data_IF_027369603731
#
_entry.id   IF_027369603731
#
_cell.length_a   1.000
_cell.length_b   1.000
_cell.length_c   1.000
_cell.angle_alpha   90.00
_cell.angle_beta   90.00
_cell.angle_gamma   90.00
#
_symmetry.space_group_name_H-M   'P 1'
#
loop_
_entity.id
_entity.type
_entity.pdbx_description
1 polymer ?
#
# COMPACT_ATOMS: atom_id res chain seq x y z
N UNK A 1 8.35 -18.62 -1.34
CA UNK A 1 8.45 -17.56 -0.85
C UNK A 1 6.92 -17.54 0.22
N UNK A 2 6.81 -18.14 1.89
CA UNK A 2 5.99 -18.02 2.60
C UNK A 2 5.16 -16.55 2.56
N UNK A 3 4.00 -16.34 1.36
CA UNK A 3 3.24 -15.24 2.19
C UNK A 3 3.01 -15.32 3.38
N UNK A 4 3.87 -14.99 4.35
CA UNK A 4 3.73 -14.24 5.97
C UNK A 4 2.59 -13.61 6.04
N UNK A 5 1.34 -14.15 5.94
CA UNK A 5 0.06 -13.23 6.05
C UNK A 5 0.08 -13.07 8.31
N UNK A 6 0.15 -12.06 8.81
CA UNK A 6 0.00 -11.75 9.73
C UNK A 6 -1.46 -11.33 10.22
N UNK A 7 -1.97 -11.84 10.61
CA UNK A 7 -3.71 -11.63 11.25
C UNK A 7 -3.83 -10.69 12.05
N UNK A 8 -2.99 -9.67 12.63
CA UNK A 8 -3.11 -8.90 13.48
C UNK A 8 -2.55 -7.62 12.68
N UNK A 9 -2.14 -7.51 11.36
CA UNK A 9 -2.25 -6.47 10.28
C UNK A 9 -3.40 -5.94 9.38
N UNK A 10 -4.56 -6.88 9.83
CA UNK A 10 -5.70 -7.20 9.11
C UNK A 10 -6.64 -5.54 9.81
N UNK A 11 -7.18 -4.76 8.79
CA UNK A 11 -8.16 -3.34 9.79
C UNK A 11 -9.22 -4.08 10.79
N UNK A 12 -9.81 -3.41 11.65
CA UNK A 12 -10.45 -4.08 12.50
C UNK A 12 -11.95 -3.78 11.72
N UNK A 13 -12.25 -2.63 10.77
CA UNK A 13 -13.45 -3.11 9.71
C UNK A 13 -13.34 -3.57 8.48
N UNK A 14 -12.00 -4.11 8.17
CA UNK A 14 -12.24 -5.02 6.91
C UNK A 14 -12.96 -5.75 6.88
N UNK A 15 -14.04 -6.21 6.20
CA UNK A 15 -14.73 -6.75 5.97
C UNK A 15 -14.33 -8.38 5.07
N UNK A 16 -14.73 -9.22 5.72
CA UNK A 16 -14.12 -10.60 5.39
C UNK A 16 -14.70 -11.59 4.47
N UNK A 17 -14.54 -12.42 4.04
CA UNK A 17 -15.72 -13.50 2.18
C UNK A 17 -14.74 -14.57 2.51
N UNK A 18 -16.49 -15.10 3.45
CA UNK A 18 -16.32 -16.92 3.25
C UNK A 18 -16.99 -17.39 2.03
N UNK A 19 -17.03 -16.60 0.87
CA UNK A 19 -17.76 -17.72 0.09
C UNK A 19 -16.41 -18.47 -1.13
N UNK A 20 -16.34 -19.62 -0.45
CA UNK A 20 -15.38 -20.60 -1.12
C UNK A 20 -15.93 -20.57 -2.89
N UNK A 21 -17.48 -20.69 -3.07
CA UNK A 21 -17.32 -20.57 -4.61
C UNK A 21 -16.96 -19.60 -5.42
N UNK A 22 -16.70 -18.63 -4.80
CA UNK A 22 -16.12 -16.90 -6.10
C UNK A 22 -14.97 -18.06 -7.01
N UNK A 23 -14.71 -17.69 -7.83
CA UNK A 23 -13.71 -17.47 -8.54
C UNK A 23 -12.45 -16.93 -8.38
N UNK A 24 -12.75 -15.78 -8.08
CA UNK A 24 -11.31 -15.17 -7.50
C UNK A 24 -11.08 -15.44 -6.20
N UNK A 25 -11.33 -16.52 -5.18
CA UNK A 25 -11.46 -17.04 -3.62
C UNK A 25 -9.61 -16.82 -3.63
N UNK A 26 -8.84 -17.56 -4.49
CA UNK A 26 -7.80 -17.82 -4.35
C UNK A 26 -7.12 -16.24 -4.42
N UNK A 27 -7.33 -15.20 -4.84
CA UNK A 27 -6.57 -14.29 -5.23
C UNK A 27 -7.22 -12.73 -4.50
N UNK A 28 -8.08 -13.71 -3.37
CA UNK A 28 -9.14 -12.29 -2.71
C UNK A 28 -8.37 -12.04 -1.52
N UNK A 29 -8.07 -10.97 -1.04
CA UNK A 29 -7.57 -10.50 0.53
C UNK A 29 -8.76 -11.04 1.00
N UNK A 30 -10.02 -10.54 0.95
CA UNK A 30 -11.07 -10.66 1.89
C UNK A 30 -10.98 -12.68 2.17
N UNK A 31 -10.66 -13.10 1.25
CA UNK A 31 -11.01 -14.57 1.36
C UNK A 31 -9.96 -15.07 2.35
N UNK A 32 -8.78 -14.57 1.83
CA UNK A 32 -7.22 -14.74 2.36
C UNK A 32 -7.21 -14.51 3.88
N UNK A 33 -8.24 -13.51 4.39
CA UNK A 33 -8.82 -12.67 5.78
C UNK A 33 -9.27 -13.53 6.57
N UNK A 34 -10.35 -14.36 5.92
CA UNK A 34 -11.12 -15.00 6.09
C UNK A 34 -10.66 -16.70 6.71
N UNK A 35 -9.56 -16.93 5.82
CA UNK A 35 -9.20 -18.67 5.99
C UNK A 35 -8.18 -18.01 7.01
N UNK A 36 -7.68 -16.88 7.56
CA UNK A 36 -6.78 -16.49 8.43
C UNK A 36 -6.94 -16.11 9.46
N UNK A 37 -8.17 -16.66 9.90
CA UNK A 37 -9.01 -15.39 11.17
C UNK A 37 -8.57 -16.63 11.92
N UNK A 38 -8.47 -15.80 13.29
CA UNK A 38 -7.74 -16.35 14.38
C UNK A 38 -8.64 -15.80 15.95
N UNK A 39 -8.43 -16.44 16.85
CA UNK A 39 -9.22 -16.00 18.34
C UNK A 39 -9.10 -14.79 18.78
N UNK A 40 -8.12 -14.04 18.00
CA UNK A 40 -7.87 -12.55 18.71
C UNK A 40 -8.69 -11.65 18.56
N UNK A 41 -9.96 -12.09 17.55
CA UNK A 41 -11.02 -11.18 17.49
C UNK A 41 -12.06 -12.18 17.45
N UNK A 42 -12.83 -11.47 18.20
CA UNK A 42 -13.81 -12.28 18.56
C UNK A 42 -15.51 -12.45 17.36
N UNK A 43 -15.07 -11.00 16.88
CA UNK A 43 -16.06 -10.99 16.12
C UNK A 43 -15.51 -9.92 15.25
N UNK A 44 -16.17 -10.32 13.56
CA UNK A 44 -15.30 -9.62 12.34
C UNK A 44 -16.52 -9.27 11.59
N UNK A 45 -16.23 -8.31 10.39
CA UNK A 45 -17.17 -7.93 9.32
C UNK A 45 -16.95 -8.65 8.70
N UNK A 46 -18.17 -9.26 8.15
CA UNK A 46 -18.52 -9.90 6.65
C UNK A 46 -19.35 -9.53 5.84
N UNK A 47 -18.89 -9.71 4.40
CA UNK A 47 -19.53 -9.13 3.34
C UNK A 47 -20.90 -10.16 3.49
N UNK A 48 -21.52 -9.54 3.77
CA UNK A 48 -23.23 -9.89 3.21
C UNK A 48 -23.90 -11.84 2.60
N UNK A 49 -23.53 -12.63 3.11
CA UNK A 49 -23.74 -13.63 2.28
C UNK A 49 -25.13 -13.55 0.84
N UNK A 50 -26.08 -12.93 0.90
CA UNK A 50 -26.82 -12.61 0.69
C UNK A 50 -26.44 -12.05 -0.90
N UNK A 51 -25.29 -11.20 -0.48
CA UNK A 51 -24.82 -10.01 -1.68
C UNK A 51 -23.66 -10.91 -2.48
N UNK A 52 -23.33 -12.24 -2.09
CA UNK A 52 -22.29 -13.19 -2.87
C UNK A 52 -22.66 -13.23 -4.31
N UNK A 53 -21.66 -13.03 -5.25
CA UNK A 53 -21.86 -12.98 -6.74
C UNK A 53 -22.38 -14.33 -6.69
N UNK A 54 -23.29 -14.50 -7.78
CA UNK A 54 -23.44 -15.67 -8.08
C UNK A 54 -22.15 -16.38 -9.55
N UNK A 55 -22.33 -17.52 -9.39
CA UNK A 55 -21.37 -18.47 -10.24
C UNK A 55 -21.09 -18.45 -11.40
N UNK A 56 -19.71 -17.47 -11.54
CA UNK A 56 -19.53 -17.09 -13.22
C UNK A 56 -19.71 -15.52 -13.55
N UNK A 57 -19.77 -14.59 -12.20
CA UNK A 57 -20.03 -13.32 -12.35
C UNK A 57 -19.12 -12.83 -11.59
N UNK A 58 -18.38 -11.61 -12.24
CA UNK A 58 -17.71 -10.81 -11.48
C UNK A 58 -17.73 -10.41 -10.27
N UNK A 59 -16.62 -10.87 -9.02
CA UNK A 59 -16.87 -10.14 -7.83
C UNK A 59 -16.82 -8.70 -7.56
N UNK A 60 -17.60 -8.10 -7.06
CA UNK A 60 -17.79 -6.34 -6.87
C UNK A 60 -17.03 -6.05 -5.38
N UNK A 61 -16.94 -7.19 -4.50
CA UNK A 61 -16.23 -7.29 -3.45
C UNK A 61 -15.03 -7.29 -3.51
N UNK A 62 -14.07 -8.03 -4.85
CA UNK A 62 -12.97 -8.47 -5.03
C UNK A 62 -11.81 -7.55 -4.77
N UNK A 63 -10.61 -7.68 -4.06
CA UNK A 63 -9.56 -7.03 -3.29
C UNK A 63 -8.42 -8.08 -3.42
N UNK A 64 -6.99 -7.55 -4.65
CA UNK A 64 -6.22 -8.21 -4.73
C UNK A 64 -5.52 -8.60 -3.30
N UNK A 65 -5.14 -9.96 -3.50
CA UNK A 65 -4.08 -10.20 -2.00
C UNK A 65 -2.69 -9.97 -2.33
N UNK A 66 -2.35 -9.04 -3.37
CA UNK A 66 -1.19 -8.84 -3.96
C UNK A 66 -0.30 -8.07 -3.02
N UNK A 67 0.49 -8.20 -2.10
CA UNK A 67 0.91 -6.97 -1.39
C UNK A 67 1.67 -5.91 -2.36
N UNK A 68 1.85 -4.34 -1.84
CA UNK A 68 1.95 -3.59 -2.23
C UNK A 68 3.16 -3.05 -1.55
N UNK A 69 4.62 -2.53 -2.47
CA UNK A 69 5.47 -2.25 -1.81
C UNK A 69 5.68 -0.84 -1.43
N UNK A 70 5.64 -0.49 0.23
CA UNK A 70 5.67 0.90 0.99
C UNK A 70 6.68 1.37 1.06
N UNK A 71 6.93 2.58 0.88
CA UNK A 71 8.57 3.04 1.27
C UNK A 71 7.83 3.76 2.55
N UNK A 72 9.29 3.98 3.01
CA UNK A 72 8.95 4.79 4.68
C UNK A 72 10.51 5.48 4.84
N UNK A 73 10.56 7.08 4.87
CA UNK A 73 11.41 7.98 4.72
C UNK A 73 12.00 8.36 3.69
N UNK A 74 12.53 9.42 3.45
CA UNK A 74 12.92 10.41 2.49
C UNK A 74 14.05 11.35 2.47
N UNK A 75 15.21 10.79 3.64
CA UNK A 75 15.91 11.32 4.28
C UNK A 75 16.98 11.45 3.76
N UNK A 76 17.25 10.38 2.91
CA UNK A 76 18.88 9.82 1.76
C UNK A 76 18.41 10.30 0.26
N UNK A 77 16.79 10.90 -0.03
CA UNK A 77 16.39 10.80 -0.63
C UNK A 77 16.54 11.77 -2.61
N UNK A 78 17.85 12.79 -1.75
CA UNK A 78 18.49 13.26 -2.49
C UNK A 78 20.09 13.55 -2.29
N UNK A 79 20.69 12.55 -1.49
CA UNK A 79 21.99 13.03 -1.29
C UNK A 79 23.27 12.51 -2.27
N UNK A 80 22.42 11.76 -3.56
CA UNK A 80 23.45 11.75 -4.91
C UNK A 80 23.17 12.79 -6.06
N UNK A 81 21.81 13.50 -5.39
CA UNK A 81 21.70 15.19 -6.10
C UNK A 81 22.16 16.15 -6.46
N UNK A 82 22.81 16.84 -7.48
CA UNK A 82 23.25 18.11 -7.49
C UNK A 82 22.62 19.09 -6.46
N UNK A 83 23.31 19.80 -5.52
CA UNK A 83 22.39 20.62 -4.35
C UNK A 83 21.21 21.60 -5.04
N UNK A 84 22.07 22.48 -6.12
CA UNK A 84 20.86 22.88 -7.04
C UNK A 84 19.53 22.46 -7.25
N UNK A 85 19.90 21.22 -7.52
CA UNK A 85 18.62 20.75 -8.15
C UNK A 85 17.90 19.70 -7.13
N UNK A 86 18.84 19.28 -6.07
CA UNK A 86 18.03 19.07 -4.67
C UNK A 86 16.78 20.02 -3.68
N UNK A 87 17.41 21.10 -4.19
CA UNK A 87 16.49 22.17 -3.52
C UNK A 87 15.22 22.35 -4.42
N UNK A 88 15.39 22.32 -5.85
CA UNK A 88 14.46 22.40 -7.06
C UNK A 88 13.32 21.21 -6.26
N UNK A 89 13.75 19.95 -6.97
CA UNK A 89 13.13 18.81 -5.82
C UNK A 89 12.44 18.90 -5.05
N UNK A 90 12.78 19.51 -3.87
CA UNK A 90 12.57 19.66 -2.36
C UNK A 90 11.19 20.83 -2.60
N UNK A 91 11.36 21.46 -3.17
CA UNK A 91 10.26 22.64 -3.46
C UNK A 91 8.94 21.99 -4.26
N UNK A 92 9.34 21.37 -4.78
CA UNK A 92 8.24 20.38 -5.63
C UNK A 92 7.51 19.79 -4.98
N UNK A 93 8.18 18.92 -4.15
CA UNK A 93 7.58 18.27 -3.22
C UNK A 93 6.75 18.57 -2.52
N UNK A 94 7.42 19.89 -1.61
CA UNK A 94 6.89 20.51 -0.21
C UNK A 94 5.78 21.10 -1.17
N UNK A 95 5.82 21.47 -2.40
CA UNK A 95 4.59 22.00 -3.13
C UNK A 95 3.31 21.14 -3.49
N UNK A 96 3.58 19.83 -4.15
CA UNK A 96 2.58 18.89 -3.85
C UNK A 96 2.26 18.17 -2.79
N UNK A 97 2.99 17.82 -1.72
CA UNK A 97 2.72 16.93 -0.93
C UNK A 97 2.12 17.47 0.14
N UNK A 98 2.41 19.36 0.54
CA UNK A 98 2.07 20.22 1.18
C UNK A 98 3.32 19.52 2.59
N UNK A 99 3.86 20.81 2.71
CA UNK A 99 4.65 21.24 3.91
C UNK A 99 4.35 20.35 5.30
N UNK A 100 3.34 19.58 6.02
CA UNK A 100 3.06 18.69 6.95
C UNK A 100 3.51 17.50 6.60
N UNK A 101 2.81 17.25 5.28
CA UNK A 101 2.89 15.96 4.96
C UNK A 101 4.33 15.34 4.52
N UNK A 102 5.23 16.44 3.59
CA UNK A 102 6.77 15.83 3.17
C UNK A 102 7.26 15.64 4.64
N UNK A 103 7.34 17.03 5.47
CA UNK A 103 7.89 16.56 6.59
C UNK A 103 7.64 14.99 7.89
N UNK A 104 6.55 14.97 7.71
CA UNK A 104 6.19 13.52 8.37
C UNK A 104 6.69 12.49 7.71
N UNK A 105 6.70 12.62 6.15
CA UNK A 105 7.65 11.46 5.15
C UNK A 105 9.19 11.34 5.79
N UNK A 106 9.45 12.79 5.68
CA UNK A 106 11.11 12.73 6.38
C UNK A 106 11.79 11.79 7.69
N UNK A 107 11.13 12.79 8.59
CA UNK A 107 10.37 11.80 10.30
C UNK A 107 10.09 10.27 10.04
N UNK A 108 10.15 9.82 8.95
CA UNK A 108 9.44 8.56 8.87
C UNK A 108 7.81 8.28 9.83
N UNK A 109 7.24 9.19 9.82
CA UNK A 109 5.93 9.40 10.75
C UNK A 109 4.64 9.02 9.84
N UNK A 110 5.00 9.13 8.59
CA UNK A 110 3.66 8.78 7.33
C UNK A 110 4.65 7.45 6.14
N UNK A 111 3.87 6.93 5.85
CA UNK A 111 4.40 5.99 4.60
C UNK A 111 4.17 6.70 3.26
N UNK A 112 4.83 6.34 2.60
CA UNK A 112 4.97 6.59 1.17
C UNK A 112 4.13 5.24 0.59
N UNK A 113 3.25 5.48 -0.16
CA UNK A 113 2.05 4.28 -0.52
C UNK A 113 2.81 5.00 -1.97
N UNK A 114 2.40 3.73 -2.74
CA UNK A 114 2.89 3.41 -4.08
C UNK A 114 2.55 4.91 -4.86
N UNK A 115 1.31 5.82 -4.97
CA UNK A 115 1.18 6.47 -5.92
C UNK A 115 2.12 8.23 -5.21
N UNK A 116 2.87 8.14 -4.08
CA UNK A 116 3.78 8.81 -3.53
C UNK A 116 5.13 8.66 -4.24
N UNK A 117 5.55 7.59 -4.26
CA UNK A 117 6.50 6.69 -4.72
C UNK A 117 6.52 7.02 -5.87
N UNK A 118 5.60 6.82 -6.69
CA UNK A 118 5.29 7.21 -8.59
C UNK A 118 5.50 8.66 -8.80
N UNK A 119 4.69 9.87 -8.09
CA UNK A 119 5.32 10.87 -7.95
C UNK A 119 6.60 10.94 -8.00
N UNK A 120 7.09 10.69 -6.93
CA UNK A 120 8.67 11.07 -6.65
C UNK A 120 9.07 10.41 -7.54
N UNK A 121 9.12 9.45 -8.16
CA UNK A 121 9.78 8.73 -10.00
C UNK A 121 9.52 9.47 -11.15
N UNK A 122 8.39 9.91 -11.15
CA UNK A 122 7.82 10.66 -12.40
C UNK A 122 9.24 12.09 -12.06
N UNK A 123 8.87 12.89 -10.90
CA UNK A 123 9.64 14.37 -10.42
C UNK A 123 11.24 13.97 -11.12
N UNK A 124 12.09 12.92 -10.65
CA UNK A 124 13.24 12.96 -10.72
C UNK A 124 13.42 12.63 -12.51
N UNK A 125 12.56 11.93 -13.01
CA UNK A 125 12.49 12.10 -14.39
C UNK A 125 12.74 13.17 -15.07
N UNK A 126 11.40 14.13 -14.58
CA UNK A 126 11.40 14.96 -15.68
C UNK A 126 12.04 16.25 -15.11
N UNK A 127 13.26 16.02 -14.13
CA UNK A 127 14.21 16.77 -13.98
C UNK A 127 15.66 16.48 -13.99
N UNK A 128 15.28 15.75 -15.56
CA UNK A 128 16.90 14.75 -15.94
C UNK A 128 17.64 13.96 -15.22
N UNK A 129 16.84 13.67 -13.84
CA UNK A 129 17.43 12.04 -13.46
C UNK A 129 16.98 10.85 -13.54
N UNK A 130 17.95 9.94 -14.45
CA UNK A 130 17.85 8.55 -14.94
C UNK A 130 17.66 7.40 -13.68
N UNK A 131 18.04 8.27 -12.63
CA UNK A 131 18.92 7.15 -11.51
C UNK A 131 16.91 7.33 -10.60
N UNK A 132 16.49 5.73 -10.35
CA UNK A 132 15.43 5.42 -9.54
C UNK A 132 15.79 6.05 -8.12
N UNK A 133 14.75 6.70 -7.88
CA UNK A 133 14.58 7.42 -6.45
C UNK A 133 14.95 5.99 -5.27
N UNK A 134 15.60 6.17 -4.45
CA UNK A 134 15.87 4.83 -3.20
C UNK A 134 15.24 5.80 -1.70
N UNK A 135 14.56 5.03 -1.24
CA UNK A 135 14.01 5.66 -0.07
C UNK A 135 14.88 5.41 0.84
N UNK A 136 14.46 5.48 2.14
CA UNK A 136 15.48 4.76 3.58
C UNK A 136 14.89 3.54 3.55
N UNK A 137 13.93 3.20 3.32
CA UNK A 137 13.55 1.38 3.90
C UNK A 137 12.24 1.39 3.31
N UNK A 138 12.02 0.01 3.13
CA UNK A 138 10.40 -0.47 2.23
C UNK A 138 9.95 -1.70 3.23
N UNK A 139 8.62 -1.64 2.98
CA UNK A 139 7.76 -2.58 3.53
C UNK A 139 7.02 -3.32 2.88
N UNK A 140 6.50 -4.63 2.73
CA UNK A 140 5.43 -5.48 1.77
C UNK A 140 3.76 -4.96 2.95
N UNK A 141 2.96 -4.31 1.87
CA UNK A 141 1.42 -4.63 2.75
C UNK A 141 0.53 -4.57 2.34
N UNK A 142 -0.56 -5.94 2.75
CA UNK A 142 -1.41 -5.48 1.41
C UNK A 142 -2.34 -4.60 1.70
N UNK A 143 -3.11 -4.42 0.18
CA UNK A 143 -3.94 -2.84 0.54
C UNK A 143 -5.23 -3.36 0.94
N UNK A 144 -5.37 -3.22 2.31
CA UNK A 144 -6.44 -3.63 3.24
C UNK A 144 -7.87 -2.52 2.26
#
# INVERSE_FOLDING_TARGET
MKNEFDYQDVPYDFAHCFNDQCTQADNCLRHLAAANSTSIRKFLPIVNPACFPKEGNDCPFFKSQIKKRIALGITNLLDNVPHKMALQLRRQMVSHFKKTLYYRFQRKENELLPEHQLFIKQLFKQNGINEEPVFDSYRESFDW
#
